data_IF_563919322947
#
_entry.id   IF_563919322947
#
_cell.length_a   1.000
_cell.length_b   1.000
_cell.length_c   1.000
_cell.angle_alpha   90.00
_cell.angle_beta   90.00
_cell.angle_gamma   90.00
#
_symmetry.space_group_name_H-M   'P 1'
#
loop_
_entity.id
_entity.type
_entity.pdbx_description
1 polymer ?
#
# COMPACT_ATOMS: atom_id res chain seq x y z
N UNK A 1 -16.66 -17.91 2.83
CA UNK A 1 -17.06 -18.36 3.94
C UNK A 1 -15.84 -20.06 4.43
N UNK A 2 -16.10 -20.86 3.34
CA UNK A 2 -15.77 -22.41 3.26
C UNK A 2 -14.25 -22.24 3.25
N UNK A 3 -13.13 -21.15 2.36
CA UNK A 3 -12.05 -20.75 2.62
C UNK A 3 -11.72 -20.38 3.91
N UNK A 4 -12.40 -19.32 4.26
CA UNK A 4 -12.21 -19.20 6.07
C UNK A 4 -12.04 -19.73 6.85
N UNK A 5 -12.60 -21.36 6.89
CA UNK A 5 -12.47 -22.51 8.30
C UNK A 5 -11.16 -23.00 7.81
N UNK A 6 -10.82 -22.96 6.67
CA UNK A 6 -9.06 -23.77 6.28
C UNK A 6 -7.85 -23.26 7.29
N UNK A 7 -7.17 -23.65 7.69
CA UNK A 7 -5.74 -23.73 7.99
C UNK A 7 -5.22 -22.54 7.64
N UNK A 8 -4.85 -22.17 6.25
CA UNK A 8 -4.08 -21.83 5.78
C UNK A 8 -4.71 -20.42 5.02
N UNK A 9 -5.90 -19.94 5.42
CA UNK A 9 -6.61 -18.73 5.23
C UNK A 9 -6.26 -18.08 6.87
N UNK A 10 -5.80 -19.00 8.08
CA UNK A 10 -5.24 -18.66 9.15
C UNK A 10 -3.75 -17.82 8.75
N UNK A 11 -3.17 -18.90 8.14
CA UNK A 11 -1.54 -18.92 7.68
C UNK A 11 -1.76 -17.33 7.19
N UNK A 12 -2.67 -17.01 5.88
CA UNK A 12 -2.70 -15.92 5.58
C UNK A 12 -2.57 -14.84 5.69
N UNK A 13 -3.82 -14.34 6.92
CA UNK A 13 -4.08 -13.69 7.59
C UNK A 13 -3.18 -12.83 8.60
N UNK A 14 -2.17 -13.96 9.00
CA UNK A 14 -0.92 -13.84 9.78
C UNK A 14 0.02 -13.28 8.68
N UNK A 15 0.13 -13.21 7.95
CA UNK A 15 0.70 -13.05 7.08
C UNK A 15 0.02 -11.22 6.52
N UNK A 16 -0.82 -11.12 6.23
CA UNK A 16 -1.94 -9.84 5.95
C UNK A 16 -1.00 -8.92 7.14
N UNK A 17 -1.27 -9.31 7.94
CA UNK A 17 -0.99 -8.47 9.43
C UNK A 17 0.74 -7.97 9.95
N UNK A 18 1.35 -9.40 9.53
CA UNK A 18 2.81 -9.16 9.40
C UNK A 18 3.13 -7.63 8.36
N UNK A 19 2.44 -7.94 7.65
CA UNK A 19 2.93 -7.14 5.87
C UNK A 19 3.08 -6.14 6.39
N UNK A 20 1.59 -5.56 7.19
CA UNK A 20 1.08 -4.16 7.60
C UNK A 20 1.62 -3.65 8.61
N UNK A 21 2.16 -4.48 9.55
CA UNK A 21 2.86 -3.83 10.71
C UNK A 21 4.70 -3.41 10.14
N UNK A 22 4.94 -4.73 9.20
CA UNK A 22 6.21 -3.78 8.36
C UNK A 22 6.34 -2.80 7.70
N UNK A 23 5.09 -2.68 7.18
CA UNK A 23 5.30 -1.37 6.12
C UNK A 23 4.86 -0.47 6.56
N UNK A 24 4.11 -0.37 7.98
CA UNK A 24 3.98 0.54 8.90
C UNK A 24 5.38 0.91 9.70
N UNK A 25 6.23 0.08 10.03
CA UNK A 25 7.59 0.41 11.22
C UNK A 25 8.23 0.86 9.73
N UNK A 26 7.90 1.05 8.68
CA UNK A 26 8.86 1.36 7.55
C UNK A 26 8.86 2.85 6.57
N UNK A 27 7.28 3.16 6.99
CA UNK A 27 6.86 4.25 6.90
C UNK A 27 7.15 5.24 8.31
N UNK A 28 6.88 4.46 9.67
CA UNK A 28 7.47 5.66 10.61
C UNK A 28 9.08 5.66 10.61
N UNK A 29 9.86 5.05 10.42
CA UNK A 29 11.20 5.30 9.88
C UNK A 29 11.69 6.38 9.00
N UNK A 30 10.54 6.43 8.37
CA UNK A 30 10.75 7.43 7.08
C UNK A 30 10.06 9.02 7.82
N UNK A 31 10.01 8.79 8.65
CA UNK A 31 9.27 10.29 9.38
C UNK A 31 7.63 10.63 9.25
N UNK A 32 7.10 9.55 8.55
CA UNK A 32 5.62 9.52 8.46
C UNK A 32 4.76 9.51 9.88
N UNK A 33 3.81 9.85 9.69
CA UNK A 33 2.95 9.73 11.26
C UNK A 33 1.77 8.34 10.27
N UNK A 34 1.54 7.46 11.71
CA UNK A 34 0.67 6.80 11.62
C UNK A 34 0.05 6.89 12.67
N UNK A 35 -1.86 6.94 12.20
CA UNK A 35 -2.44 7.12 13.27
C UNK A 35 -2.76 5.95 14.23
N UNK A 36 -2.79 5.89 15.35
CA UNK A 36 -2.04 4.92 16.27
C UNK A 36 -0.48 4.85 16.81
N UNK A 37 0.11 4.95 15.75
CA UNK A 37 1.74 4.60 16.18
C UNK A 37 1.78 3.66 15.56
N UNK A 38 1.09 2.85 14.68
CA UNK A 38 1.14 1.76 13.90
C UNK A 38 -0.46 1.15 13.43
N UNK A 39 -0.36 -0.38 13.43
CA UNK A 39 -1.19 -1.05 12.96
C UNK A 39 -1.51 -2.69 13.65
N UNK A 40 -3.05 -2.91 14.17
CA UNK A 40 -3.15 -4.44 14.58
C UNK A 40 -3.77 -5.28 13.72
N UNK A 41 -4.11 -4.54 12.42
CA UNK A 41 -5.17 -4.81 11.40
C UNK A 41 -4.31 -5.26 9.55
N UNK A 42 -5.48 -5.17 9.13
CA UNK A 42 -4.82 -5.38 7.20
C UNK A 42 -4.43 -3.89 6.48
N UNK A 43 -5.35 -3.12 7.70
CA UNK A 43 -4.96 -1.16 7.39
C UNK A 43 -4.28 -0.52 7.83
N UNK A 44 -3.57 0.35 7.77
CA UNK A 44 -2.97 1.53 8.43
C UNK A 44 -3.53 3.05 7.62
N UNK A 45 -3.30 4.01 8.73
CA UNK A 45 -3.72 5.21 8.27
C UNK A 45 -3.13 5.93 8.63
N UNK A 46 -1.89 6.46 7.18
CA UNK A 46 -1.09 7.45 7.30
C UNK A 46 -1.89 9.15 7.07
N UNK A 47 -0.87 9.56 8.74
CA UNK A 47 -1.42 10.99 8.54
C UNK A 47 -0.39 11.95 7.78
N UNK A 48 -0.34 12.36 6.98
CA UNK A 48 0.53 13.81 5.83
C UNK A 48 1.03 14.78 6.69
N UNK A 49 -0.32 15.21 7.52
CA UNK A 49 -0.36 16.58 7.97
C UNK A 49 1.45 17.24 8.02
N UNK A 50 2.38 16.56 8.91
CA UNK A 50 3.32 16.67 9.33
C UNK A 50 4.78 16.31 7.98
N UNK A 51 4.37 16.74 7.12
CA UNK A 51 4.64 16.61 5.70
C UNK A 51 4.16 17.82 4.56
N UNK A 52 3.11 18.38 5.02
CA UNK A 52 2.17 19.39 4.13
C UNK A 52 1.92 19.02 3.00
N UNK A 53 1.32 17.68 3.02
CA UNK A 53 0.63 16.91 1.66
C UNK A 53 -0.94 16.52 2.02
N UNK A 54 -2.32 16.62 1.22
CA UNK A 54 -3.11 16.68 1.07
C UNK A 54 -3.18 14.83 0.83
N UNK A 55 -4.14 14.52 1.46
CA UNK A 55 -4.61 12.68 0.79
C UNK A 55 -5.05 13.01 -0.53
N UNK A 56 -5.58 13.94 -1.09
CA UNK A 56 -5.92 14.11 -2.31
C UNK A 56 -4.42 14.03 -3.72
N UNK A 57 -3.84 15.14 -3.01
CA UNK A 57 -2.43 15.02 -3.55
C UNK A 57 -1.39 13.69 -3.58
N UNK A 58 -1.85 12.92 -2.56
CA UNK A 58 -0.74 11.86 -2.42
C UNK A 58 -1.86 10.83 -2.85
N UNK A 59 -3.25 10.24 -3.04
CA UNK A 59 -3.92 9.34 -3.70
C UNK A 59 -3.08 9.52 -5.41
N UNK A 60 -3.54 11.23 -6.00
CA UNK A 60 -3.35 11.14 -7.24
C UNK A 60 -2.02 10.60 -7.90
N UNK A 61 -0.47 10.98 -6.82
CA UNK A 61 0.89 11.03 -6.95
C UNK A 61 1.04 9.28 -6.81
N UNK A 62 0.53 8.60 -6.30
CA UNK A 62 0.48 7.20 -5.74
C UNK A 62 -0.35 6.84 -6.73
N UNK A 63 -1.48 6.83 -7.47
CA UNK A 63 -1.88 6.63 -8.09
C UNK A 63 -1.53 6.41 -9.64
N UNK A 64 -0.72 7.16 -9.78
CA UNK A 64 0.11 8.13 -11.17
C UNK A 64 1.19 7.15 -11.33
N UNK A 65 1.85 6.78 -10.13
CA UNK A 65 2.76 5.58 -9.76
C UNK A 65 2.18 4.41 -9.80
N UNK A 66 0.98 3.88 -9.83
CA UNK A 66 0.93 2.46 -10.05
C UNK A 66 0.32 1.94 -8.64
N UNK A 67 0.07 2.73 -7.62
CA UNK A 67 -0.05 2.15 -5.99
C UNK A 67 -1.17 2.74 -6.02
N UNK A 68 -2.31 2.36 -6.07
CA UNK A 68 -3.74 2.45 -5.33
C UNK A 68 -3.81 2.73 -3.91
N UNK A 69 -4.13 3.55 -3.48
CA UNK A 69 -4.76 4.59 -1.75
C UNK A 69 -5.65 4.98 -2.07
N UNK A 70 -6.57 5.00 -0.58
CA UNK A 70 -7.53 5.99 -0.66
C UNK A 70 -7.35 7.31 0.27
N UNK A 71 -7.64 8.51 0.01
CA UNK A 71 -7.79 9.30 0.91
C UNK A 71 -8.52 9.53 1.82
N UNK A 72 -8.19 9.86 3.20
CA UNK A 72 -8.98 9.32 4.43
C UNK A 72 -8.82 10.42 5.26
N UNK A 73 -9.99 10.65 5.80
CA UNK A 73 -9.68 11.72 7.10
C UNK A 73 -9.41 11.34 8.19
N UNK A 74 -8.49 12.03 8.99
CA UNK A 74 -7.58 11.56 10.14
C UNK A 74 -7.99 12.33 11.23
N UNK A 75 -7.77 11.87 12.60
CA UNK A 75 -8.55 12.85 13.65
C UNK A 75 -8.00 13.91 14.01
N UNK A 76 -9.47 14.15 14.25
CA UNK A 76 -9.23 15.82 14.14
C UNK A 76 -8.75 16.76 13.08
N UNK A 77 -9.35 16.29 11.65
CA UNK A 77 -9.28 16.53 10.65
C UNK A 77 -9.86 18.24 10.25
N UNK A 78 -9.30 18.93 9.75
CA UNK A 78 -9.55 19.97 9.67
C UNK A 78 -10.04 20.67 8.24
N UNK A 79 -9.72 19.56 7.12
CA UNK A 79 -9.56 19.73 5.77
C UNK A 79 -10.98 19.26 5.23
N UNK A 80 -11.39 19.75 4.36
CA UNK A 80 -12.67 19.17 3.77
C UNK A 80 -12.32 18.02 3.38
N UNK A 81 -13.50 17.45 3.76
CA UNK A 81 -13.85 15.65 2.93
C UNK A 81 -12.95 15.44 1.72
N UNK A 82 -13.51 16.36 1.14
CA UNK A 82 -12.68 15.90 -0.63
C UNK A 82 -11.44 16.38 -0.39
N UNK A 83 -10.65 16.73 0.34
CA UNK A 83 -9.57 16.98 0.32
C UNK A 83 -8.45 16.32 1.23
N UNK A 84 -8.74 15.79 2.92
CA UNK A 84 -8.12 15.32 3.47
C UNK A 84 -6.96 15.26 3.61
N UNK A 85 -6.13 15.20 5.11
CA UNK A 85 -5.26 15.02 5.22
C UNK A 85 -4.44 13.54 5.52
N UNK A 86 -4.89 12.47 5.23
CA UNK A 86 -4.19 11.25 5.15
C UNK A 86 -4.86 10.21 3.81
N UNK A 87 -3.86 9.27 3.90
CA UNK A 87 -4.20 8.01 2.81
C UNK A 87 -4.59 6.57 3.40
N UNK A 88 -5.41 5.77 3.56
CA UNK A 88 -5.29 4.22 3.97
C UNK A 88 -4.53 3.58 2.61
N UNK A 89 -3.99 2.64 3.67
CA UNK A 89 -2.93 1.49 2.97
C UNK A 89 -3.87 0.15 3.19
N UNK A 90 -3.66 -0.78 2.42
CA UNK A 90 -4.15 -2.30 2.76
C UNK A 90 -3.19 -2.93 2.36
N UNK A 91 -2.72 -4.16 2.80
CA UNK A 91 -1.75 -5.08 2.56
C UNK A 91 -2.77 -6.76 1.95
N UNK A 92 -3.62 -7.06 2.20
CA UNK A 92 -4.23 -8.20 1.41
C UNK A 92 -3.76 -8.30 0.32
N UNK A 93 -3.88 -7.41 -0.75
CA UNK A 93 -3.88 -7.87 -2.29
C UNK A 93 -2.68 -7.98 -2.74
N UNK A 94 -1.69 -7.45 -1.94
CA UNK A 94 -0.30 -7.61 -1.82
C UNK A 94 0.22 -9.39 -1.01
N UNK A 95 -0.47 -9.41 -0.07
CA UNK A 95 -0.24 -10.91 0.19
C UNK A 95 -1.11 -12.02 -0.69
N UNK A 96 -1.88 -11.67 -1.20
CA UNK A 96 -2.44 -12.44 -2.31
C UNK A 96 -1.72 -12.80 -3.20
N UNK A 97 -1.00 -11.82 -3.81
CA UNK A 97 0.63 -12.05 -4.88
C UNK A 97 1.09 -12.54 -4.32
N UNK A 98 1.43 -13.07 -2.88
CA UNK A 98 2.52 -14.13 -2.24
C UNK A 98 3.81 -13.11 -1.51
N UNK A 99 3.50 -11.97 -1.61
CA UNK A 99 4.60 -10.82 -1.33
C UNK A 99 4.64 -11.05 0.34
N UNK A 100 5.89 -10.49 0.77
CA UNK A 100 5.86 -11.03 2.57
C UNK A 100 6.62 -9.28 2.82
N UNK A 101 7.20 -9.77 4.07
CA UNK A 101 7.83 -8.93 4.44
C UNK A 101 8.67 -7.87 3.75
N UNK A 102 9.60 -8.74 3.17
CA UNK A 102 10.60 -7.99 2.16
C UNK A 102 10.04 -7.26 0.86
N UNK A 103 9.38 -7.65 0.59
CA UNK A 103 8.50 -6.87 -0.34
C UNK A 103 8.03 -5.72 -0.31
N UNK A 104 7.38 -5.62 1.19
CA UNK A 104 6.86 -4.28 1.89
C UNK A 104 7.84 -3.17 2.42
N UNK A 105 9.24 -3.97 2.59
CA UNK A 105 10.48 -2.86 2.50
C UNK A 105 9.97 -1.77 1.21
N UNK A 106 10.28 -2.59 0.18
CA UNK A 106 10.46 -2.08 -1.14
C UNK A 106 8.86 -1.15 -1.45
N UNK A 107 7.89 -1.69 -1.03
CA UNK A 107 6.80 -1.05 -1.21
C UNK A 107 6.72 0.43 -0.98
N UNK A 108 7.07 0.20 0.54
CA UNK A 108 7.28 1.34 1.38
C UNK A 108 8.60 2.40 0.98
N UNK A 109 9.47 1.84 0.70
CA UNK A 109 10.37 2.89 -0.28
C UNK A 109 9.60 3.71 -1.75
N UNK A 110 9.31 2.93 -2.70
CA UNK A 110 8.12 3.52 -3.55
C UNK A 110 6.92 4.23 -2.89
N UNK A 111 6.51 4.42 -1.67
CA UNK A 111 5.52 5.07 -1.74
C UNK A 111 5.84 6.24 -1.00
N UNK A 112 7.08 6.07 -0.12
CA UNK A 112 8.33 7.66 0.43
C UNK A 112 8.82 8.36 -0.78
N UNK A 113 9.39 7.82 -1.94
CA UNK A 113 9.97 7.98 -2.34
C UNK A 113 9.06 9.28 -3.54
N UNK A 114 7.83 8.40 -3.80
CA UNK A 114 6.88 9.22 -4.55
C UNK A 114 6.08 10.48 -3.81
N UNK A 115 5.76 10.34 -2.97
CA UNK A 115 5.31 11.17 -1.88
C UNK A 115 6.48 12.76 -1.76
N UNK A 116 7.62 12.08 -1.41
CA UNK A 116 9.10 13.02 -1.56
C UNK A 116 9.18 13.96 -2.96
N UNK A 117 8.89 13.14 -4.24
CA UNK A 117 8.48 13.75 -4.88
C UNK A 117 7.35 14.18 -5.64
N UNK A 118 6.47 14.57 -5.16
CA UNK A 118 5.22 14.48 -5.37
C UNK A 118 4.54 15.50 -6.68
N UNK A 119 5.32 16.58 -6.85
CA UNK A 119 5.32 17.31 -7.76
C UNK A 119 6.55 16.91 -9.41
N UNK A 120 6.86 15.46 -9.35
CA UNK A 120 7.66 15.22 -10.65
C UNK A 120 7.36 14.01 -11.16
N UNK A 121 6.24 14.49 -12.47
CA UNK A 121 5.65 13.55 -13.06
C UNK A 121 6.67 12.02 -13.74
N UNK A 122 7.82 12.43 -14.17
CA UNK A 122 9.14 11.92 -14.64
C UNK A 122 9.26 11.03 -13.41
N UNK A 123 8.94 11.25 -12.32
CA UNK A 123 9.78 10.20 -11.50
C UNK A 123 8.51 9.08 -11.10
N UNK A 124 6.86 9.40 -11.27
CA UNK A 124 6.08 8.57 -11.13
C UNK A 124 6.19 7.48 -12.28
N UNK A 125 6.33 8.28 -13.02
CA UNK A 125 6.84 6.95 -14.18
C UNK A 125 7.89 5.78 -14.18
N UNK A 126 8.76 6.33 -13.54
CA UNK A 126 9.85 5.71 -12.96
C UNK A 126 9.44 5.18 -12.14
N UNK A 127 8.95 4.98 -11.06
CA UNK A 127 8.55 4.33 -10.11
C UNK A 127 7.16 3.71 -10.39
N UNK A 128 6.61 3.80 -11.21
CA UNK A 128 5.65 2.71 -11.90
C UNK A 128 6.27 1.82 -12.98
N UNK A 129 7.45 1.81 -13.28
CA UNK A 129 8.18 0.75 -13.94
C UNK A 129 8.63 -0.22 -12.88
N UNK A 130 9.24 -0.02 -11.85
CA UNK A 130 9.80 -0.60 -10.63
C UNK A 130 8.72 -1.52 -9.68
N UNK A 131 7.47 -0.51 -10.18
CA UNK A 131 6.36 -1.25 -9.04
C UNK A 131 5.62 -2.50 -10.36
N UNK A 132 6.05 -2.42 -11.75
CA UNK A 132 5.04 -3.41 -12.53
C UNK A 132 6.45 -4.50 -12.72
N UNK A 133 7.66 -4.13 -12.53
CA UNK A 133 8.55 -5.13 -12.52
C UNK A 133 8.68 -6.06 -11.02
N UNK A 134 8.14 -5.44 -9.96
CA UNK A 134 7.68 -6.40 -8.81
C UNK A 134 6.56 -6.97 -8.69
N UNK A 135 5.54 -6.44 -9.49
CA UNK A 135 4.33 -7.30 -9.58
C UNK A 135 4.32 -8.49 -10.76
N UNK A 136 5.28 -7.96 -11.49
CA UNK A 136 5.78 -9.50 -12.10
C UNK A 136 6.41 -10.43 -12.09
N UNK A 137 6.94 -10.06 -11.12
CA UNK A 137 8.05 -11.28 -9.95
C UNK A 137 6.70 -12.34 -9.02
N UNK A 138 5.27 -11.49 -9.34
CA UNK A 138 4.11 -12.41 -7.81
C UNK A 138 2.73 -11.75 -8.79
N UNK A 139 3.00 -12.82 -9.84
CA UNK A 139 1.91 -12.82 -10.72
C UNK A 139 0.74 -13.09 -9.76
N UNK A 140 -0.49 -12.31 -9.92
CA UNK A 140 -1.98 -12.94 -9.41
C UNK A 140 -2.54 -14.13 -10.59
N UNK A 141 -3.10 -15.31 -9.39
CA UNK A 141 -3.78 -16.07 -9.94
C UNK A 141 -3.13 -17.25 -11.47
N UNK A 142 -1.92 -17.34 -11.51
CA UNK A 142 -0.48 -18.06 -12.30
C UNK A 142 -1.68 -19.27 -13.47
N UNK A 143 -1.82 -19.65 -12.17
CA UNK A 143 -2.89 -21.15 -12.23
C UNK A 143 -3.82 -20.73 -13.22
N UNK A 144 -4.76 -19.61 -13.17
CA UNK A 144 -5.98 -19.48 -13.92
C UNK A 144 -5.62 -18.66 -15.52
N UNK A 145 -4.02 -17.93 -15.27
CA UNK A 145 -3.89 -17.53 -16.60
C UNK A 145 -3.49 -18.76 -17.99
N UNK A 146 -2.67 -19.58 -16.63
CA UNK A 146 -2.33 -21.17 -17.55
C UNK A 146 -3.49 -22.01 -18.45
N UNK A 147 -4.81 -21.85 -17.88
CA UNK A 147 -5.86 -22.55 -17.64
C UNK A 147 -6.74 -22.12 -18.93
N UNK A 148 -6.38 -20.70 -19.70
CA UNK A 148 -6.96 -19.94 -20.68
C UNK A 148 -6.40 -20.13 -22.53
N UNK A 149 -5.11 -20.98 -21.55
CA UNK A 149 -4.32 -21.02 -23.24
C UNK A 149 -5.18 -22.00 -24.39
N UNK A 150 -6.06 -22.66 -23.78
CA UNK A 150 -6.52 -23.63 -24.57
C UNK A 150 -8.04 -22.90 -25.48
N UNK A 151 -7.34 -22.10 -26.52
CA UNK A 151 -8.70 -21.76 -27.89
C UNK A 151 -7.34 -21.77 -28.93
#
# INVERSE_FOLDING_TARGET
FKEALNKNFITYQKQVISNAKHLSECLVTAGFNIVSGGTDTHLLLLDLSNKNITGKAAEEALDSAGITVNKNTVPFETRSPFITSGIRIGTPALTTRGMENKEMAKVAEMIINTLEHIQEPEFHKKTRTNIKDLCDQFPLYAELASKNNYQ
#
